data_IF_586202297014
#
_entry.id   IF_586202297014
#
_cell.length_a   1.000
_cell.length_b   1.000
_cell.length_c   1.000
_cell.angle_alpha   90.00
_cell.angle_beta   90.00
_cell.angle_gamma   90.00
#
_symmetry.space_group_name_H-M   'P 1'
#
loop_
_entity.id
_entity.type
_entity.pdbx_description
1 polymer ?
#
# COMPACT_ATOMS: atom_id res chain seq x y z
N UNK A 1 13.19 10.74 16.05
CA UNK A 1 12.19 10.66 14.89
C UNK A 1 10.81 9.28 15.29
N UNK A 2 9.79 9.95 14.79
CA UNK A 2 8.71 9.62 15.37
C UNK A 2 8.09 9.17 14.11
N UNK A 3 7.98 7.43 14.36
CA UNK A 3 7.64 6.25 13.77
C UNK A 3 6.55 6.51 13.36
N UNK A 4 5.35 6.66 12.31
CA UNK A 4 4.37 6.66 11.91
C UNK A 4 3.77 5.09 11.05
N UNK A 5 2.94 4.57 11.23
CA UNK A 5 2.32 3.19 10.63
C UNK A 5 1.02 3.96 10.34
N UNK A 6 0.60 3.24 9.59
CA UNK A 6 -0.75 3.11 9.05
C UNK A 6 -1.63 1.82 8.41
N UNK A 7 -2.65 1.39 8.58
CA UNK A 7 -3.18 0.87 8.69
C UNK A 7 -4.69 0.75 8.09
N UNK A 8 -4.92 -0.38 6.90
CA UNK A 8 -6.24 0.40 6.05
C UNK A 8 -6.33 -1.18 4.87
N UNK A 9 -7.77 -1.17 5.40
CA UNK A 9 -8.43 -2.14 4.48
C UNK A 9 -8.89 -1.58 3.36
N UNK A 10 -8.44 -1.94 1.68
CA UNK A 10 -8.74 -0.91 0.77
C UNK A 10 -9.66 -1.41 0.19
N UNK A 11 -10.71 -2.67 1.03
CA UNK A 11 -11.69 -3.09 0.45
C UNK A 11 -11.73 -3.71 -1.43
N UNK A 12 -10.52 -4.12 -2.07
CA UNK A 12 -10.85 -4.41 -3.77
C UNK A 12 -10.52 -3.14 -4.62
N UNK A 13 -10.86 -4.00 -5.31
CA UNK A 13 -11.79 -2.68 -6.24
C UNK A 13 -13.18 -2.57 -6.60
N UNK A 14 -14.16 -2.50 -5.18
CA UNK A 14 -15.11 -2.45 -4.45
C UNK A 14 -15.28 -1.06 -4.43
N UNK A 15 -17.07 -0.81 -4.29
CA UNK A 15 -17.68 0.29 -4.30
C UNK A 15 -16.96 2.12 -4.80
N UNK A 16 -16.66 2.14 -5.85
CA UNK A 16 -16.18 3.20 -6.60
C UNK A 16 -14.53 3.21 -6.20
N UNK A 17 -13.52 1.81 -6.53
CA UNK A 17 -12.43 2.38 -6.04
C UNK A 17 -11.55 3.96 -6.93
N UNK A 18 -12.34 4.46 -7.95
CA UNK A 18 -11.45 5.08 -8.70
C UNK A 18 -11.96 6.79 -8.39
N UNK A 19 -13.23 6.68 -6.83
CA UNK A 19 -13.53 8.28 -5.99
C UNK A 19 -12.96 7.66 -4.88
N UNK A 20 -12.41 6.71 -4.04
CA UNK A 20 -12.26 6.70 -2.92
C UNK A 20 -10.64 6.80 -3.15
N UNK A 21 -9.98 6.03 -4.32
CA UNK A 21 -8.57 6.26 -4.44
C UNK A 21 -7.90 7.74 -4.20
N UNK A 22 -8.28 8.21 -4.94
CA UNK A 22 -8.20 9.95 -4.77
C UNK A 22 -8.07 10.33 -3.20
N UNK A 23 -8.99 10.01 -2.33
CA UNK A 23 -9.28 10.60 -1.04
C UNK A 23 -8.10 9.99 0.10
N UNK A 24 -7.69 8.94 -0.42
CA UNK A 24 -6.67 7.53 0.01
C UNK A 24 -5.55 8.23 0.17
N UNK A 25 -5.30 8.53 -1.19
CA UNK A 25 -3.76 9.35 -1.57
C UNK A 25 -3.30 10.86 -0.55
N UNK A 26 -4.38 11.16 -0.45
CA UNK A 26 -4.82 12.52 -0.16
C UNK A 26 -4.21 12.52 1.46
N UNK A 27 -4.92 11.58 2.28
CA UNK A 27 -4.83 11.39 3.48
C UNK A 27 -3.67 10.94 3.77
N UNK A 28 -2.88 9.95 3.10
CA UNK A 28 -2.08 9.01 3.30
C UNK A 28 -0.74 9.95 3.12
N UNK A 29 -1.22 11.15 1.82
CA UNK A 29 -0.12 11.99 1.95
C UNK A 29 0.06 13.67 2.98
N UNK A 30 -1.44 13.54 3.94
CA UNK A 30 -0.70 14.43 4.55
C UNK A 30 -0.21 13.56 5.98
N UNK A 31 -0.75 12.46 6.15
CA UNK A 31 -0.31 11.57 7.54
C UNK A 31 1.65 11.30 7.64
N UNK A 32 1.79 11.51 5.89
CA UNK A 32 3.18 10.80 5.80
C UNK A 32 3.82 9.54 6.84
N UNK A 33 2.78 8.13 6.36
CA UNK A 33 3.32 7.36 7.07
C UNK A 33 4.80 6.85 6.83
N UNK A 34 5.46 5.74 7.23
CA UNK A 34 6.76 5.32 7.02
C UNK A 34 6.31 4.08 6.56
N UNK A 35 5.06 3.68 7.22
CA UNK A 35 5.04 2.31 6.36
C UNK A 35 2.95 1.97 6.27
N UNK A 36 2.96 1.61 5.64
CA UNK A 36 1.31 1.37 5.30
C UNK A 36 1.05 -0.41 5.14
N UNK A 37 0.04 -0.61 6.22
CA UNK A 37 -0.31 -2.25 5.52
C UNK A 37 -1.21 -2.35 5.44
N UNK A 38 -1.89 -2.86 3.75
CA UNK A 38 -2.77 -2.76 3.20
C UNK A 38 -3.57 -4.04 3.47
N UNK A 39 -4.90 -4.27 3.75
CA UNK A 39 -5.27 -5.40 3.19
C UNK A 39 -6.69 -5.60 2.16
N UNK A 40 -7.26 -6.16 1.70
CA UNK A 40 -8.06 -6.88 0.63
C UNK A 40 -7.30 -5.69 -0.44
N UNK A 41 -6.06 -5.83 -1.14
CA UNK A 41 -5.37 -5.34 -2.25
C UNK A 41 -5.86 -6.59 -3.25
N UNK A 42 -6.47 -5.63 -4.32
CA UNK A 42 -7.33 -6.23 -5.54
C UNK A 42 -5.77 -6.15 -6.70
N UNK A 43 -5.05 -7.30 -6.67
CA UNK A 43 -4.21 -7.33 -8.01
C UNK A 43 -4.17 -7.14 -9.20
N UNK A 44 -5.52 -7.57 -9.81
CA UNK A 44 -5.56 -7.24 -11.14
C UNK A 44 -5.41 -5.84 -11.60
N UNK A 45 -5.45 -4.88 -10.48
CA UNK A 45 -5.41 -3.37 -11.33
C UNK A 45 -4.24 -2.34 -10.10
N UNK A 46 -3.37 -3.84 -10.08
CA UNK A 46 -1.93 -3.45 -9.44
C UNK A 46 -1.70 -2.16 -8.18
N UNK A 47 -3.39 -2.18 -7.24
CA UNK A 47 -3.63 -1.25 -6.09
C UNK A 47 -2.03 -0.53 -5.52
N UNK A 48 -1.41 -1.48 -4.84
CA UNK A 48 -0.39 -1.75 -4.15
C UNK A 48 0.80 -0.84 -4.55
N UNK A 49 0.95 -0.73 -6.37
CA UNK A 49 2.17 -0.40 -6.89
C UNK A 49 1.46 1.06 -6.94
N UNK A 50 0.14 1.08 -7.44
CA UNK A 50 -0.01 2.52 -7.78
C UNK A 50 -0.26 3.23 -7.18
N UNK A 51 -0.59 2.62 -5.63
CA UNK A 51 -0.60 3.84 -4.63
C UNK A 51 0.96 4.05 -4.49
N UNK A 52 1.76 3.73 -4.27
CA UNK A 52 3.36 3.65 -4.25
C UNK A 52 3.64 5.34 -5.29
N UNK A 53 3.72 4.44 -6.22
CA UNK A 53 3.76 5.62 -7.29
C UNK A 53 3.00 7.02 -6.93
N UNK A 54 1.76 7.27 -7.15
CA UNK A 54 1.33 8.23 -6.77
C UNK A 54 1.18 9.06 -5.42
N UNK A 55 1.82 8.43 -4.49
CA UNK A 55 2.39 8.77 -3.02
C UNK A 55 4.08 9.33 -3.42
N UNK A 56 4.67 8.94 -4.05
CA UNK A 56 5.81 9.36 -4.40
C UNK A 56 6.00 10.70 -5.28
N UNK A 57 4.99 10.31 -6.40
CA UNK A 57 4.28 11.87 -7.06
C UNK A 57 3.97 13.29 -5.70
N UNK A 58 3.84 12.75 -4.76
CA UNK A 58 3.30 13.69 -3.89
C UNK A 58 3.97 14.16 -2.79
N UNK A 59 5.34 13.41 -2.34
CA UNK A 59 6.06 13.26 -1.37
C UNK A 59 7.39 14.23 -2.12
N UNK A 60 8.35 14.58 -1.23
CA UNK A 60 9.62 15.33 -1.95
C UNK A 60 10.77 14.25 -1.40
N UNK A 61 11.87 14.45 -2.32
CA UNK A 61 12.95 12.97 -2.45
C UNK A 61 13.87 13.03 -0.90
N UNK A 62 13.47 14.13 -0.28
CA UNK A 62 14.33 14.03 1.33
C UNK A 62 13.25 13.17 2.12
N UNK A 63 12.37 12.96 1.53
CA UNK A 63 11.17 12.24 2.52
C UNK A 63 10.93 10.12 1.83
N UNK A 64 12.18 9.77 1.56
CA UNK A 64 12.34 8.82 0.98
C UNK A 64 11.09 8.32 0.30
N UNK A 65 11.50 6.96 -0.67
CA UNK A 65 10.60 6.55 -1.66
C UNK A 65 9.87 5.11 -1.40
N UNK A 66 8.43 5.38 -1.41
CA UNK A 66 7.75 4.18 -0.95
C UNK A 66 7.70 3.06 -2.14
N UNK A 67 8.22 2.08 -1.66
CA UNK A 67 8.14 0.65 -2.78
C UNK A 67 7.47 0.22 -2.07
N UNK A 68 6.92 -1.22 -2.39
CA UNK A 68 5.91 -2.25 -1.54
C UNK A 68 6.26 -3.76 -1.75
N UNK A 69 6.12 -4.14 -0.80
CA UNK A 69 5.62 -5.95 -0.70
C UNK A 69 4.18 -5.96 -0.70
N UNK A 70 3.97 -7.51 -2.09
CA UNK A 70 2.63 -7.80 -1.86
C UNK A 70 2.81 -9.46 -1.67
N UNK A 71 1.96 -10.13 -0.96
CA UNK A 71 1.40 -11.19 -0.73
C UNK A 71 0.64 -11.60 -0.42
N UNK A 72 0.66 -12.73 -2.08
CA UNK A 72 -1.31 -13.63 -2.02
C UNK A 72 -1.61 -14.28 -0.91
N UNK A 73 -3.40 -14.07 -0.08
CA UNK A 73 -4.13 -14.58 0.30
C UNK A 73 -3.95 -16.03 -0.38
N UNK A 74 -4.13 -17.28 1.22
CA UNK A 74 -4.07 -18.60 1.00
C UNK A 74 -5.54 -18.75 0.39
N UNK A 75 -5.56 -20.30 0.22
CA UNK A 75 -7.42 -20.79 -0.43
C UNK A 75 -7.18 -20.64 -2.22
N UNK A 76 -8.81 -20.37 -2.42
CA UNK A 76 -8.91 -20.97 -4.15
C UNK A 76 -8.63 -19.70 -5.56
N UNK A 77 -8.29 -19.03 -4.83
CA UNK A 77 -7.83 -17.37 -5.82
C UNK A 77 -6.63 -16.84 -5.39
N UNK A 78 -5.60 -17.16 -4.73
CA UNK A 78 -4.55 -16.14 -4.45
C UNK A 78 -4.21 -15.10 -5.09
N UNK A 79 -3.87 -15.59 -6.84
CA UNK A 79 -3.79 -14.36 -7.65
C UNK A 79 -4.60 -12.95 -7.87
N UNK A 80 -6.02 -13.07 -6.90
CA UNK A 80 -6.97 -12.23 -7.19
C UNK A 80 -6.39 -10.93 -5.92
N UNK A 81 -6.25 -11.58 -4.85
CA UNK A 81 -6.26 -10.57 -3.57
C UNK A 81 -5.74 -10.93 -2.65
N UNK A 82 -4.95 -10.36 -1.82
CA UNK A 82 -3.97 -10.32 -0.78
C UNK A 82 -3.87 -9.26 0.34
N UNK A 83 -2.97 -9.00 0.69
CA UNK A 83 -2.02 -8.04 1.82
C UNK A 83 -1.01 -7.47 0.78
N UNK A 84 -0.88 -6.13 1.34
CA UNK A 84 0.38 -5.37 1.18
C UNK A 84 1.07 -4.67 2.00
N UNK A 85 2.44 -4.46 2.17
CA UNK A 85 2.95 -3.14 2.62
C UNK A 85 4.06 -2.45 2.34
N UNK A 86 3.51 -1.31 2.02
CA UNK A 86 4.23 0.18 1.31
C UNK A 86 5.17 0.53 2.52
N UNK A 87 6.37 0.78 2.44
CA UNK A 87 7.54 0.87 3.40
C UNK A 87 8.31 2.25 2.35
N UNK A 88 8.74 3.47 3.07
CA UNK A 88 9.93 4.02 2.77
C UNK A 88 11.00 4.42 3.49
N UNK A 89 11.07 3.09 4.43
CA UNK A 89 12.19 3.01 4.92
C UNK A 89 13.09 2.12 4.31
N UNK A 90 14.47 1.82 4.70
CA UNK A 90 15.39 1.15 4.31
C UNK A 90 14.94 -0.60 4.99
N UNK A 91 14.48 -1.29 4.10
CA UNK A 91 14.15 -2.98 4.08
C UNK A 91 15.35 -3.60 4.46
N UNK A 92 15.45 -4.50 5.68
CA UNK A 92 16.58 -5.60 6.26
C UNK A 92 16.09 -7.23 6.13
N UNK A 93 15.32 -7.12 5.47
CA UNK A 93 14.60 -8.53 5.76
C UNK A 93 12.94 -8.60 5.33
N UNK A 94 12.34 -9.89 4.80
CA UNK A 94 10.78 -9.53 4.36
C UNK A 94 10.99 -11.37 4.52
N UNK A 95 9.90 -11.52 5.10
CA UNK A 95 9.28 -13.14 4.92
C UNK A 95 7.93 -13.11 4.72
N UNK A 96 7.55 -14.24 4.69
CA UNK A 96 5.75 -14.11 4.47
C UNK A 96 5.90 -16.20 4.59
N UNK A 97 4.87 -16.41 5.45
CA UNK A 97 4.28 -17.42 5.69
C UNK A 97 3.50 -18.21 4.60
N UNK A 98 3.69 -19.40 4.10
CA UNK A 98 3.03 -19.81 3.00
C UNK A 98 2.11 -21.43 3.58
#
# INVERSE_FOLDING_TARGET
>A
MNLRIVTLNIRHNANEWEQRAPIIIDELTRVRPHVIALQEVWFPIKQADWLAVRLNERIGDDQGHYACIVQPKWGSEPQREGIAILYRLPIQKSESVN
#
